data_IF_730828975257
#
_entry.id   IF_730828975257
#
_cell.length_a   1.000
_cell.length_b   1.000
_cell.length_c   1.000
_cell.angle_alpha   90.00
_cell.angle_beta   90.00
_cell.angle_gamma   90.00
#
_symmetry.space_group_name_H-M   'P 1'
#
loop_
_entity.id
_entity.type
_entity.pdbx_description
1 polymer ?
#
# COMPACT_ATOMS: atom_id res chain seq x y z
N UNK A 1 3.86 7.39 11.76
CA UNK A 1 5.30 8.13 12.14
C UNK A 1 5.72 8.95 11.42
N UNK A 2 6.70 9.50 11.32
CA UNK A 2 7.27 10.91 10.38
C UNK A 2 7.54 10.30 9.33
N UNK A 3 8.58 9.14 8.97
CA UNK A 3 8.71 8.57 7.87
C UNK A 3 7.63 8.49 6.84
N UNK A 4 6.50 7.52 7.52
CA UNK A 4 5.48 7.00 6.99
C UNK A 4 4.46 8.40 6.25
N UNK A 5 4.53 9.38 7.22
CA UNK A 5 3.84 11.08 6.37
C UNK A 5 4.85 11.51 5.31
N UNK A 6 6.13 11.45 5.37
CA UNK A 6 6.88 11.27 4.58
C UNK A 6 7.35 10.85 2.66
N UNK A 7 7.02 9.36 3.31
CA UNK A 7 6.86 8.59 1.94
C UNK A 7 5.71 8.52 0.92
N UNK A 8 4.05 8.97 2.15
CA UNK A 8 3.09 9.22 1.41
C UNK A 8 2.94 10.51 0.95
N UNK A 9 3.61 11.68 1.36
CA UNK A 9 3.72 12.98 0.41
C UNK A 9 4.45 12.89 -0.33
N UNK A 10 5.69 12.33 -0.64
CA UNK A 10 6.38 12.31 -1.16
C UNK A 10 6.08 11.35 -2.86
N UNK A 11 5.20 10.13 -2.49
CA UNK A 11 4.01 9.20 -3.48
C UNK A 11 3.02 10.35 -4.14
N UNK A 12 2.36 11.45 -3.72
CA UNK A 12 1.29 12.02 -3.94
C UNK A 12 1.60 13.09 -4.50
N UNK A 13 3.42 13.71 -4.47
CA UNK A 13 3.82 14.66 -5.13
C UNK A 13 4.40 14.60 -5.80
N UNK A 14 4.89 13.46 -6.13
CA UNK A 14 6.13 12.75 -7.15
C UNK A 14 5.79 13.10 -9.02
N UNK A 15 4.30 13.59 -9.21
CA UNK A 15 3.59 14.36 -10.66
C UNK A 15 3.68 15.46 -10.82
N UNK A 16 3.65 16.15 -9.70
CA UNK A 16 3.05 17.79 -9.59
C UNK A 16 4.24 18.55 -10.56
N UNK A 17 3.75 18.63 -11.88
CA UNK A 17 4.77 19.05 -12.78
C UNK A 17 4.12 21.27 -12.23
N UNK A 18 5.52 21.51 -11.87
CA UNK A 18 5.47 22.54 -11.44
C UNK A 18 4.70 23.62 -12.77
N UNK A 19 3.66 24.72 -12.17
CA UNK A 19 2.25 24.42 -12.93
C UNK A 19 3.19 25.56 -14.34
N UNK A 20 3.14 25.12 -15.11
CA UNK A 20 3.54 25.88 -16.86
C UNK A 20 1.99 26.68 -16.98
N UNK A 21 1.43 26.99 -16.47
CA UNK A 21 0.59 28.37 -16.61
C UNK A 21 -0.83 28.12 -17.56
N UNK A 22 -1.54 27.30 -16.94
CA UNK A 22 -3.24 27.18 -17.57
C UNK A 22 -3.77 27.05 -16.29
N UNK A 23 -4.38 28.47 -16.14
CA UNK A 23 -5.93 28.63 -15.35
C UNK A 23 -7.03 28.23 -16.78
N UNK A 24 -6.80 26.99 -17.11
CA UNK A 24 -7.89 26.69 -18.12
C UNK A 24 -8.46 25.66 -17.73
N UNK A 25 -9.68 25.18 -18.52
CA UNK A 25 -10.53 23.77 -18.34
C UNK A 25 -9.92 22.65 -18.09
N UNK A 26 -8.23 22.81 -17.91
CA UNK A 26 -7.07 21.39 -17.35
C UNK A 26 -7.29 21.28 -15.94
N UNK A 27 -8.43 22.10 -14.95
CA UNK A 27 -8.50 21.33 -13.62
C UNK A 27 -9.23 20.54 -13.21
N UNK A 28 -10.21 19.70 -14.19
CA UNK A 28 -10.92 18.76 -13.74
C UNK A 28 -10.22 17.50 -14.06
N UNK A 29 -9.50 17.30 -14.67
CA UNK A 29 -8.81 15.95 -15.08
C UNK A 29 -7.49 16.01 -14.15
N UNK A 30 -6.63 17.44 -13.84
CA UNK A 30 -5.74 17.09 -13.02
C UNK A 30 -6.07 16.91 -11.39
N UNK A 31 -7.19 17.58 -11.14
CA UNK A 31 -7.68 17.04 -9.97
C UNK A 31 -8.29 15.53 -9.73
N UNK A 32 -8.79 15.16 -10.91
CA UNK A 32 -9.05 13.68 -10.63
C UNK A 32 -8.14 12.57 -10.56
N UNK A 33 -6.89 12.68 -11.68
CA UNK A 33 -5.56 12.31 -11.63
C UNK A 33 -4.61 11.91 -9.94
N UNK A 34 -5.21 13.75 -9.44
CA UNK A 34 -4.19 13.89 -7.73
C UNK A 34 -4.89 13.19 -7.13
N UNK A 35 -6.71 12.95 -6.94
CA UNK A 35 -7.23 12.10 -6.16
C UNK A 35 -7.09 10.63 -6.58
N UNK A 36 -6.81 10.18 -7.26
CA UNK A 36 -6.41 8.82 -8.04
C UNK A 36 -5.44 8.41 -7.41
N UNK A 37 -4.37 9.42 -7.48
CA UNK A 37 -2.88 9.11 -7.00
C UNK A 37 -2.95 9.02 -5.99
N UNK A 38 -3.59 10.18 -5.01
CA UNK A 38 -3.50 10.09 -3.62
C UNK A 38 -4.48 8.90 -3.04
N UNK A 39 -5.66 8.14 -3.48
CA UNK A 39 -5.97 7.26 -3.12
C UNK A 39 -5.09 5.82 -3.57
N UNK A 40 -4.57 5.42 -4.43
CA UNK A 40 -3.48 4.65 -4.98
C UNK A 40 -1.97 4.89 -3.63
N UNK A 41 -1.30 5.90 -3.37
CA UNK A 41 -0.68 6.26 -2.27
C UNK A 41 -0.62 6.03 -0.93
N UNK A 42 -2.36 6.03 -0.35
CA UNK A 42 -2.54 6.03 0.94
C UNK A 42 -2.44 4.35 1.13
N UNK A 43 -3.43 3.37 -0.04
CA UNK A 43 -2.97 2.67 0.22
C UNK A 43 -2.15 1.68 0.18
N UNK A 44 -0.75 1.96 -0.76
CA UNK A 44 0.23 1.23 -1.34
C UNK A 44 1.25 1.17 -0.12
N UNK A 45 1.04 3.23 -0.01
CA UNK A 45 2.36 3.11 1.44
C UNK A 45 2.05 2.62 2.99
N UNK A 46 0.45 2.32 3.15
CA UNK A 46 -0.08 1.85 4.35
C UNK A 46 0.29 0.59 4.44
N UNK A 47 0.07 -0.75 3.45
CA UNK A 47 0.25 -2.52 3.16
C UNK A 47 1.90 -1.99 3.43
N UNK A 48 2.41 -1.39 2.36
CA UNK A 48 4.15 -1.85 2.44
C UNK A 48 4.64 -1.00 3.25
N UNK A 49 4.65 -0.25 4.17
CA UNK A 49 4.89 -0.28 5.68
C UNK A 49 4.99 -0.51 6.42
N UNK A 50 3.86 -1.51 6.64
CA UNK A 50 3.23 -2.57 7.16
C UNK A 50 3.73 -3.94 6.94
N UNK A 51 4.05 -4.33 5.43
CA UNK A 51 4.64 -5.04 5.53
C UNK A 51 6.57 -5.69 6.18
N UNK A 52 6.95 -4.05 5.67
CA UNK A 52 8.19 -3.96 5.85
C UNK A 52 8.35 -3.86 7.71
N UNK A 53 7.88 -3.58 8.16
CA UNK A 53 7.53 -3.77 10.14
C UNK A 53 7.61 -4.91 10.47
N UNK A 54 6.91 -5.80 9.68
CA UNK A 54 6.55 -7.31 10.30
C UNK A 54 8.10 -7.59 9.53
N UNK A 55 8.35 -7.65 8.26
CA UNK A 55 9.81 -8.27 8.04
C UNK A 55 10.96 -7.37 9.47
N UNK A 56 11.25 -6.45 9.62
CA UNK A 56 12.00 -5.98 10.55
C UNK A 56 11.96 -6.38 11.74
N UNK A 57 10.69 -6.83 12.36
CA UNK A 57 10.29 -7.62 13.68
C UNK A 57 10.83 -9.05 14.03
N UNK A 58 10.43 -9.84 12.53
CA UNK A 58 10.57 -11.48 12.48
C UNK A 58 11.60 -11.48 12.26
N UNK A 59 12.43 -11.05 10.63
CA UNK A 59 13.60 -11.75 9.73
C UNK A 59 14.91 -10.89 9.78
N UNK A 60 14.74 -10.03 10.72
CA UNK A 60 15.75 -8.33 10.75
C UNK A 60 16.28 -8.71 11.53
N UNK A 61 16.13 -8.94 12.89
CA UNK A 61 16.19 -8.98 14.58
C UNK A 61 16.52 -10.07 14.60
N UNK A 62 18.17 -10.62 14.65
CA UNK A 62 19.10 -11.81 15.15
C UNK A 62 18.76 -13.43 15.08
N UNK A 63 19.96 -13.90 14.75
CA UNK A 63 19.93 -15.33 14.32
C UNK A 63 19.36 -16.21 15.18
N UNK A 64 18.42 -17.18 14.50
CA UNK A 64 17.27 -17.96 14.69
C UNK A 64 17.89 -18.87 16.10
N UNK A 65 17.14 -18.52 17.53
CA UNK A 65 17.22 -19.71 18.50
C UNK A 65 15.83 -20.48 18.09
N UNK A 66 15.99 -21.59 17.92
CA UNK A 66 14.78 -22.80 17.85
C UNK A 66 13.71 -22.85 18.77
N UNK A 67 12.81 -22.87 18.47
CA UNK A 67 11.51 -22.66 19.23
C UNK A 67 11.50 -22.06 20.35
N UNK A 68 10.11 -21.23 20.53
CA UNK A 68 9.10 -21.67 21.01
C UNK A 68 7.91 -20.65 20.54
N UNK A 69 8.20 -19.41 19.86
CA UNK A 69 7.44 -18.04 19.79
C UNK A 69 7.13 -18.07 18.46
N UNK A 70 6.92 -18.58 17.53
CA UNK A 70 6.15 -18.80 16.28
C UNK A 70 4.65 -18.82 15.73
N UNK A 71 3.89 -19.81 16.75
CA UNK A 71 2.26 -19.18 16.64
C UNK A 71 1.68 -18.20 17.03
N UNK A 72 1.81 -17.44 17.78
CA UNK A 72 1.21 -16.31 18.25
C UNK A 72 1.32 -14.84 17.30
N UNK A 73 2.28 -15.03 16.77
CA UNK A 73 3.25 -14.12 15.63
C UNK A 73 2.50 -14.05 14.57
N UNK A 74 2.19 -15.38 13.93
CA UNK A 74 1.45 -16.01 12.63
C UNK A 74 0.15 -15.64 12.38
N UNK A 75 -0.75 -15.81 13.51
CA UNK A 75 -1.75 -15.18 13.40
C UNK A 75 -2.17 -13.91 13.43
N UNK A 76 -1.55 -13.09 13.99
CA UNK A 76 -1.66 -11.80 14.04
C UNK A 76 -1.33 -10.95 12.80
N UNK A 77 -0.09 -11.84 12.23
CA UNK A 77 0.81 -11.26 10.61
C UNK A 77 -0.77 -11.92 9.63
N UNK A 78 -1.01 -13.11 10.09
CA UNK A 78 -2.15 -13.31 9.31
C UNK A 78 -3.46 -12.47 8.74
N UNK A 79 -3.99 -11.49 10.27
CA UNK A 79 -5.38 -10.70 10.34
C UNK A 79 -4.88 -9.54 9.72
N UNK A 80 -3.26 -9.13 9.59
CA UNK A 80 -2.84 -7.87 9.11
C UNK A 80 -2.32 -8.63 7.62
N UNK A 81 -2.74 -9.81 6.90
CA UNK A 81 -2.50 -9.66 6.08
C UNK A 81 -3.74 -9.38 5.03
N UNK A 82 -4.27 -10.43 5.56
CA UNK A 82 -6.11 -10.87 5.55
C UNK A 82 -6.76 -9.07 5.04
N UNK A 83 -6.23 -8.15 6.34
CA UNK A 83 -6.78 -6.55 6.39
C UNK A 83 -6.25 -5.74 4.59
N UNK A 84 -4.90 -6.10 5.04
CA UNK A 84 -4.31 -5.46 3.79
C UNK A 84 -4.75 -5.73 2.45
N UNK A 85 -4.73 -7.14 1.93
CA UNK A 85 -5.87 -7.56 0.84
C UNK A 85 -7.16 -6.92 1.19
N UNK A 86 -8.02 -6.83 2.04
CA UNK A 86 -8.42 -6.16 1.78
C UNK A 86 -8.87 -4.66 1.47
N UNK A 87 -7.77 -3.57 1.90
CA UNK A 87 -8.04 -2.85 1.55
C UNK A 87 -7.10 -2.87 0.08
N UNK A 88 -6.58 -3.28 -0.52
CA UNK A 88 -6.43 -3.81 -2.02
C UNK A 88 -7.41 -3.47 -2.72
N UNK A 89 -8.27 -4.80 -2.22
CA UNK A 89 -9.64 -4.95 -2.89
C UNK A 89 -10.30 -4.02 -3.18
N UNK A 90 -10.23 -3.35 -2.17
CA UNK A 90 -11.45 -1.85 -2.08
C UNK A 90 -10.95 -0.68 -3.06
N UNK A 91 -9.20 -0.75 -3.24
CA UNK A 91 -8.98 0.31 -3.96
C UNK A 91 -9.36 -0.19 -5.56
N UNK A 92 -9.17 -1.78 -5.42
CA UNK A 92 -9.18 -2.11 -6.88
C UNK A 92 -10.30 -1.79 -7.55
N UNK A 93 -11.62 -2.16 -6.69
CA UNK A 93 -13.35 -1.48 -6.82
C UNK A 93 -12.99 -0.51 -6.92
N UNK A 94 -12.45 0.31 -5.97
CA UNK A 94 -12.64 2.40 -6.35
C UNK A 94 -12.03 2.62 -8.00
N UNK A 95 -11.12 2.21 -8.12
CA UNK A 95 -10.71 2.32 -9.58
C UNK A 95 -11.02 1.59 -10.59
N UNK A 96 -12.01 0.45 -10.38
CA UNK A 96 -12.97 0.04 -11.63
C UNK A 96 -12.26 -1.21 -12.00
N UNK A 97 -11.34 -1.25 -11.10
CA UNK A 97 -9.88 -2.49 -11.79
C UNK A 97 -10.04 -3.73 -11.24
N UNK A 98 -11.04 -4.75 -10.83
CA UNK A 98 -11.90 -5.31 -9.84
C UNK A 98 -11.02 -7.06 -11.60
N UNK A 99 -11.48 -6.83 -12.91
CA UNK A 99 -11.21 -7.42 -13.62
C UNK A 99 -9.99 -7.60 -14.13
N UNK A 100 -8.75 -6.56 -13.61
CA UNK A 100 -7.38 -7.08 -14.39
C UNK A 100 -6.82 -7.05 -13.04
N UNK A 101 -7.54 -7.77 -11.95
CA UNK A 101 -6.99 -7.96 -10.55
C UNK A 101 -7.08 -9.49 -10.65
N UNK A 102 -5.62 -10.17 -10.81
CA UNK A 102 -5.39 -11.55 -10.90
C UNK A 102 -4.71 -11.73 -9.56
N UNK A 103 -5.69 -12.75 -9.10
CA UNK A 103 -5.26 -13.05 -7.53
C UNK A 103 -4.47 -14.89 -8.29
N UNK A 104 -4.08 -15.34 -7.05
CA UNK A 104 -3.66 -16.48 -7.27
C UNK A 104 -4.64 -17.64 -6.84
N UNK A 105 -5.11 -17.90 -7.97
CA UNK A 105 -6.33 -19.45 -7.27
C UNK A 105 -5.57 -20.61 -6.62
N UNK A 106 -6.21 -21.53 -5.96
CA UNK A 106 -5.09 -22.18 -5.01
C UNK A 106 -3.96 -22.97 -5.36
N UNK A 107 -3.59 -22.99 -6.76
CA UNK A 107 -2.47 -23.72 -7.44
C UNK A 107 -1.18 -23.14 -7.03
N UNK A 108 -1.39 -22.23 -6.54
CA UNK A 108 0.03 -20.96 -5.89
C UNK A 108 0.22 -21.81 -4.63
N UNK A 109 -0.03 -23.37 -4.54
CA UNK A 109 0.75 -23.62 -3.08
C UNK A 109 1.70 -24.66 -3.69
#
# INVERSE_FOLDING_TARGET
SDLAKKTLERCQSQYDLEASSSKGPHNVLYSALQETLAGICSTVVAVGLGIEYYWLLHFNSQPAQPSEAITQDHDVLLTDVHRWMHQVEELMAWLGWVEQWRTCNPACS
#
